data_IF_142970998316
#
_entry.id   IF_142970998316
#
_cell.length_a   1.000
_cell.length_b   1.000
_cell.length_c   1.000
_cell.angle_alpha   90.00
_cell.angle_beta   90.00
_cell.angle_gamma   90.00
#
_symmetry.space_group_name_H-M   'P 1'
#
loop_
_entity.id
_entity.type
_entity.pdbx_description
1 polymer ?
#
# COMPACT_ATOMS: atom_id res chain seq x y z
N UNK A 1 12.23 16.99 -9.32
CA UNK A 1 10.75 16.70 -10.29
C UNK A 1 10.22 16.67 -9.21
N UNK A 2 9.28 17.14 -8.33
CA UNK A 2 8.43 16.97 -7.04
C UNK A 2 7.65 15.32 -7.19
N UNK A 3 7.85 14.61 -8.53
CA UNK A 3 7.56 13.33 -8.28
C UNK A 3 8.66 12.53 -7.86
N UNK A 4 9.50 13.35 -7.76
CA UNK A 4 10.90 12.16 -7.39
C UNK A 4 10.87 12.05 -6.26
N UNK A 5 10.64 13.00 -4.59
CA UNK A 5 9.86 12.91 -3.70
C UNK A 5 8.85 11.69 -3.31
N UNK A 6 7.90 11.21 -4.37
CA UNK A 6 6.86 9.95 -4.01
C UNK A 6 7.43 8.31 -4.11
N UNK A 7 8.36 8.62 -4.05
CA UNK A 7 9.24 6.92 -3.72
C UNK A 7 9.22 6.41 -2.12
N UNK A 8 9.21 5.17 -1.97
CA UNK A 8 8.44 4.40 -1.01
C UNK A 8 10.18 4.08 -1.02
N UNK A 9 10.92 3.45 0.14
CA UNK A 9 12.29 2.86 0.46
C UNK A 9 11.94 1.65 1.08
N UNK A 10 11.39 1.72 2.40
CA UNK A 10 11.01 0.28 2.86
C UNK A 10 9.73 0.10 3.36
N UNK A 11 9.19 -0.91 4.08
CA UNK A 11 7.52 -1.34 4.16
C UNK A 11 7.87 -2.18 5.30
N UNK A 12 7.50 -2.43 6.41
CA UNK A 12 7.14 -3.36 7.32
C UNK A 12 6.09 -3.08 7.90
N UNK A 13 5.34 -4.56 8.57
CA UNK A 13 4.14 -4.59 9.52
C UNK A 13 4.75 -4.13 10.15
N UNK A 14 3.90 -3.86 11.93
CA UNK A 14 4.15 -4.11 13.00
C UNK A 14 4.49 -5.79 14.06
N UNK A 15 4.38 -6.04 14.66
CA UNK A 15 4.42 -7.56 15.18
C UNK A 15 3.05 -7.82 15.39
N UNK A 16 2.04 -6.74 15.54
CA UNK A 16 0.56 -7.21 15.42
C UNK A 16 0.16 -7.54 13.84
N UNK A 17 0.95 -6.94 12.81
CA UNK A 17 0.16 -7.36 11.37
C UNK A 17 -1.04 -5.58 11.48
N UNK A 18 -1.58 -5.70 12.43
CA UNK A 18 -2.28 -4.19 11.76
C UNK A 18 -1.99 -3.01 11.71
N UNK A 19 -0.80 -2.34 11.99
CA UNK A 19 -0.01 -1.02 10.69
C UNK A 19 0.89 -1.63 9.95
N UNK A 20 0.91 -0.91 8.99
CA UNK A 20 2.07 -0.94 8.09
C UNK A 20 2.65 0.21 8.12
N UNK A 21 3.87 0.09 8.17
CA UNK A 21 4.81 1.64 8.30
C UNK A 21 5.32 1.65 7.05
N UNK A 22 5.83 3.24 6.12
CA UNK A 22 6.57 3.39 5.36
C UNK A 22 7.54 3.96 5.29
N UNK A 23 8.48 3.87 5.24
CA UNK A 23 9.43 5.48 4.93
C UNK A 23 9.66 5.55 3.54
N UNK A 24 9.06 7.04 3.45
CA UNK A 24 9.28 8.06 2.21
C UNK A 24 9.89 8.36 2.03
N UNK A 25 10.75 8.93 0.55
CA UNK A 25 11.94 9.81 0.26
C UNK A 25 11.54 11.31 0.64
N UNK A 26 10.28 11.64 0.68
CA UNK A 26 9.99 12.86 1.23
C UNK A 26 9.98 13.22 2.57
N UNK A 27 11.16 12.60 3.08
CA UNK A 27 11.86 12.45 4.93
C UNK A 27 10.46 12.42 5.38
N UNK A 28 9.12 11.65 5.22
CA UNK A 28 8.34 11.14 6.22
C UNK A 28 8.12 10.19 6.93
N UNK A 29 7.58 9.87 7.80
CA UNK A 29 7.33 8.05 8.09
C UNK A 29 5.68 7.89 8.57
N UNK A 30 5.15 7.25 7.17
CA UNK A 30 3.30 7.09 7.37
C UNK A 30 2.89 5.95 7.78
N UNK A 31 2.23 6.03 8.98
CA UNK A 31 1.43 4.93 9.41
C UNK A 31 -0.19 4.40 8.88
N UNK A 32 -0.44 3.57 8.26
CA UNK A 32 -1.35 3.33 7.79
C UNK A 32 -2.00 2.07 8.70
N UNK A 33 -3.46 2.21 8.64
CA UNK A 33 -4.24 1.24 9.47
C UNK A 33 -5.22 0.74 8.45
N UNK A 34 -6.05 -0.56 8.70
CA UNK A 34 -6.99 -0.91 8.14
C UNK A 34 -7.99 -0.28 8.98
N UNK A 35 -9.55 -0.03 7.74
CA UNK A 35 -10.29 0.22 8.08
C UNK A 35 -11.18 -0.88 8.58
N UNK A 36 -11.93 -0.62 9.64
CA UNK A 36 -12.50 -1.79 10.10
C UNK A 36 -14.17 -1.51 9.61
N UNK A 37 -14.28 -0.78 8.90
CA UNK A 37 -15.78 -0.64 8.89
C UNK A 37 -15.91 -1.15 6.85
N UNK A 38 -15.04 -1.65 6.31
CA UNK A 38 -14.85 -1.65 4.82
C UNK A 38 -15.18 -3.00 5.03
N UNK A 39 -16.21 -3.26 4.06
CA UNK A 39 -16.85 -4.17 3.60
C UNK A 39 -16.88 -4.47 1.89
N UNK A 40 -17.11 -6.08 1.31
CA UNK A 40 -17.16 -6.05 -0.14
C UNK A 40 -18.16 -5.25 -1.06
N UNK A 41 -18.74 -5.05 -0.12
CA UNK A 41 -19.99 -4.11 -0.86
C UNK A 41 -19.67 -2.63 -0.61
N UNK A 42 -18.95 -1.74 -0.14
CA UNK A 42 -18.51 -0.65 0.17
C UNK A 42 -17.38 -0.21 -0.58
N UNK A 43 -16.57 -1.33 -0.50
CA UNK A 43 -14.79 -1.21 -1.17
C UNK A 43 -14.34 -3.08 -2.06
N UNK A 44 -15.30 -2.94 -2.97
CA UNK A 44 -15.76 -4.16 -3.71
C UNK A 44 -14.16 -3.91 -4.70
N UNK A 45 -13.47 -5.30 -4.74
CA UNK A 45 -11.91 -5.78 -5.21
C UNK A 45 -12.54 -6.05 -6.98
N UNK A 46 -12.62 -4.83 -7.62
CA UNK A 46 -12.74 -4.72 -9.49
C UNK A 46 -11.49 -5.18 -10.05
N UNK A 47 -11.02 -6.99 -10.01
CA UNK A 47 -9.72 -7.31 -10.11
C UNK A 47 -10.38 -7.84 -11.65
N UNK A 48 -9.16 -7.43 -12.90
CA UNK A 48 -9.85 -8.33 -14.30
C UNK A 48 -8.11 -8.70 -14.53
N UNK A 49 -7.94 -10.38 -14.15
CA UNK A 49 -6.59 -10.71 -14.51
C UNK A 49 -6.34 -10.45 -15.92
N UNK A 50 -4.78 -10.05 -16.02
CA UNK A 50 -4.64 -9.46 -17.53
C UNK A 50 -4.36 -11.15 -18.00
N UNK A 51 -4.35 -10.74 -19.92
CA UNK A 51 -4.51 -11.84 -20.71
C UNK A 51 -3.47 -12.65 -20.33
N UNK A 52 -1.92 -11.88 -20.10
CA UNK A 52 -0.72 -12.22 -20.48
C UNK A 52 -0.12 -11.88 -19.29
N UNK A 53 0.35 -12.98 -18.03
CA UNK A 53 1.56 -12.61 -16.86
C UNK A 53 3.32 -12.66 -17.46
N UNK A 54 3.18 -11.39 -17.81
CA UNK A 54 4.98 -10.87 -18.15
C UNK A 54 5.38 -10.87 -16.85
N UNK A 55 6.19 -11.91 -16.17
CA UNK A 55 7.24 -12.18 -15.46
C UNK A 55 8.19 -11.83 -15.92
N UNK A 56 8.72 -10.66 -15.01
CA UNK A 56 10.14 -10.50 -15.83
C UNK A 56 11.35 -11.28 -14.62
#
# INVERSE_FOLDING_TARGET
>A
SLDSEAGIYALSYDVTGSRLVSCEADKTIKMWKQDEMATPETHPVNFKPPKEFRRF
#
